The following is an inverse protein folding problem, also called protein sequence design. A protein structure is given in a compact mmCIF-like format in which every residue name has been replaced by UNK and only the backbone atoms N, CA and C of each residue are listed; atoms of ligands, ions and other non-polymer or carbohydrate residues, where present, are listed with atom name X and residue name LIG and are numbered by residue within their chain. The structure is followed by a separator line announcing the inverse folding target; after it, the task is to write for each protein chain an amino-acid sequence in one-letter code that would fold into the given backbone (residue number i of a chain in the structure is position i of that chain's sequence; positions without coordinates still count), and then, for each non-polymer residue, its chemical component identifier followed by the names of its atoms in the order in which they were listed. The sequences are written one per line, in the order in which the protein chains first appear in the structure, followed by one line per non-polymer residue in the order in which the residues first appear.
data_IF_092250561612
#
_entry.id   IF_092250561612
#
_cell.length_a   1.000
_cell.length_b   1.000
_cell.length_c   1.000
_cell.angle_alpha   90.00
_cell.angle_beta   90.00
_cell.angle_gamma   90.00
#
_symmetry.space_group_name_H-M   'P 1'
#
loop_
_entity.id
_entity.type
_entity.pdbx_description
1 polymer ?
#
# COMPACT_ATOMS: atom_id res chain seq x y z
N UNK A 1 10.45 4.77 -24.21
CA UNK A 1 9.57 4.24 -23.24
C UNK A 1 10.17 3.54 -21.87
N UNK A 2 9.54 4.21 -21.00
CA UNK A 2 10.51 3.54 -19.63
C UNK A 2 9.46 2.36 -19.33
N UNK A 3 10.52 1.26 -19.00
CA UNK A 3 10.26 -0.13 -18.44
C UNK A 3 9.12 0.06 -17.34
N UNK A 4 8.29 -0.76 -17.62
CA UNK A 4 7.10 -0.44 -16.49
C UNK A 4 7.53 -1.24 -15.33
N UNK A 5 7.37 -0.73 -14.11
CA UNK A 5 7.80 -1.26 -12.87
C UNK A 5 7.43 -2.90 -12.41
N UNK A 6 8.06 -3.39 -11.91
CA UNK A 6 7.62 -4.90 -11.31
C UNK A 6 6.77 -4.68 -10.58
N UNK A 7 5.65 -5.66 -10.47
CA UNK A 7 3.93 -4.96 -9.88
C UNK A 7 3.95 -6.13 -8.87
N UNK A 8 4.00 -5.85 -7.87
CA UNK A 8 3.68 -6.79 -6.22
C UNK A 8 2.48 -6.13 -5.96
N UNK A 9 1.38 -7.71 -6.08
CA UNK A 9 0.22 -7.63 -5.86
C UNK A 9 0.10 -8.17 -4.42
N UNK A 10 -0.52 -7.59 -3.16
CA UNK A 10 -1.36 -7.62 -2.16
C UNK A 10 -2.60 -8.65 -2.46
N UNK A 11 -2.50 -9.72 -2.24
CA UNK A 11 -3.30 -10.03 -2.53
C UNK A 11 -4.36 -11.67 -0.96
N UNK A 12 -5.36 -11.75 -0.57
CA UNK A 12 -5.89 -13.00 0.06
C UNK A 12 -5.38 -14.20 -0.88
N UNK A 13 -6.01 -15.67 0.14
CA UNK A 13 -5.63 -16.87 -0.45
C UNK A 13 -6.72 -16.76 -1.28
N UNK A 14 -8.09 -16.14 -1.45
CA UNK A 14 -8.74 -16.51 -1.81
C UNK A 14 -9.05 -15.76 -3.02
N UNK A 15 -8.19 -14.75 -3.14
CA UNK A 15 -7.97 -13.60 -4.67
C UNK A 15 -7.11 -14.55 -5.64
N UNK A 16 -6.39 -14.80 -4.50
CA UNK A 16 -5.10 -15.69 -5.59
C UNK A 16 -5.29 -16.60 -6.22
N UNK A 17 -6.33 -17.21 -5.99
CA UNK A 17 -7.22 -18.46 -7.39
C UNK A 17 -7.42 -17.69 -8.54
N UNK A 18 -7.93 -16.03 -8.12
CA UNK A 18 -8.80 -15.82 -9.28
C UNK A 18 -7.17 -14.97 -10.25
N UNK A 19 -6.42 -14.46 -9.53
CA UNK A 19 -4.45 -14.09 -10.47
C UNK A 19 -4.59 -15.00 -11.57
N UNK A 20 -4.74 -14.20 -12.76
CA UNK A 20 -4.57 -15.22 -13.85
C UNK A 20 -3.23 -14.95 -14.21
N UNK A 21 -2.50 -15.89 -15.42
CA UNK A 21 -1.34 -16.08 -15.51
C UNK A 21 -0.81 -14.48 -16.21
N UNK A 22 -1.40 -13.03 -15.85
CA UNK A 22 -0.86 -12.44 -16.07
C UNK A 22 0.87 -11.90 -15.30
N UNK A 23 1.40 -11.52 -16.00
CA UNK A 23 2.60 -10.93 -15.70
C UNK A 23 2.65 -10.30 -14.45
N UNK A 24 2.66 -11.20 -13.27
CA UNK A 24 3.02 -9.99 -11.95
C UNK A 24 4.39 -10.40 -11.26
N UNK A 25 4.69 -9.18 -10.90
CA UNK A 25 6.44 -9.34 -10.48
C UNK A 25 6.71 -10.12 -9.18
N UNK A 26 5.51 -9.89 -8.33
CA UNK A 26 5.19 -10.87 -6.85
C UNK A 26 3.92 -10.53 -6.88
N UNK A 27 3.68 -12.19 -5.82
CA UNK A 27 2.69 -12.17 -5.14
C UNK A 27 3.01 -11.56 -3.48
N UNK A 28 2.47 -10.66 -2.71
CA UNK A 28 2.22 -10.24 -1.83
C UNK A 28 0.70 -10.87 -0.78
N UNK A 29 1.45 -12.17 0.12
CA UNK A 29 0.28 -12.99 0.63
C UNK A 29 -0.17 -12.55 1.40
N UNK A 30 -1.41 -12.11 1.85
CA UNK A 30 -2.37 -11.42 3.06
C UNK A 30 -3.24 -12.23 3.84
N UNK A 31 -2.22 -13.23 3.79
CA UNK A 31 -3.02 -15.07 4.72
C UNK A 31 -2.67 -14.50 6.17
N UNK A 32 -1.95 -13.76 6.89
CA UNK A 32 -1.62 -13.32 7.97
C UNK A 32 -2.41 -12.42 8.89
N UNK A 33 -2.26 -12.37 9.95
CA UNK A 33 -2.62 -11.45 11.04
C UNK A 33 -1.94 -11.34 12.19
N UNK A 34 -1.54 -10.31 13.16
CA UNK A 34 -0.48 -10.34 14.19
C UNK A 34 -1.70 -9.82 15.63
N UNK A 35 -1.49 -10.74 16.26
CA UNK A 35 -2.25 -10.61 17.44
C UNK A 35 -1.33 -10.59 18.77
N UNK A 36 -1.74 -9.61 19.66
CA UNK A 36 -1.42 -8.92 20.82
C UNK A 36 -0.08 -10.01 21.27
N UNK A 37 0.90 -9.49 21.67
CA UNK A 37 2.47 -10.13 22.59
C UNK A 37 3.27 -10.35 21.03
N UNK A 38 3.36 -9.36 20.12
CA UNK A 38 3.06 -9.69 18.71
C UNK A 38 3.19 -11.19 18.15
N UNK A 39 2.11 -11.70 18.02
CA UNK A 39 2.03 -13.42 17.18
C UNK A 39 1.50 -13.20 15.70
N UNK A 40 2.24 -14.05 15.26
CA UNK A 40 1.60 -14.31 14.11
C UNK A 40 0.72 -15.60 13.99
N UNK A 41 -0.76 -14.90 13.10
CA UNK A 41 -1.68 -16.39 12.89
C UNK A 41 -1.91 -16.37 11.63
N UNK A 42 -2.02 -17.36 11.05
CA UNK A 42 -2.91 -17.46 9.48
C UNK A 42 -4.42 -17.20 9.69
N UNK A 43 -4.67 -16.43 8.39
CA UNK A 43 -6.28 -16.31 8.50
C UNK A 43 -6.55 -17.41 7.68
N UNK A 44 -7.52 -17.86 8.24
CA UNK A 44 -8.84 -19.34 7.43
C UNK A 44 -7.86 -20.59 7.41
N UNK A 45 -8.18 -21.62 7.08
CA UNK A 45 -7.63 -22.96 7.14
C UNK A 45 -7.25 -22.84 5.38
N UNK A 46 -7.19 -21.87 4.92
CA UNK A 46 -6.95 -21.72 3.05
C UNK A 46 -5.22 -21.72 3.39
N UNK A 47 -4.24 -22.29 3.08
CA UNK A 47 -2.94 -21.98 3.04
C UNK A 47 -2.36 -21.37 2.00
N UNK A 48 -1.80 -19.85 2.47
CA UNK A 48 -1.21 -19.30 1.52
C UNK A 48 -0.19 -20.16 -0.05
N UNK A 49 -0.18 -19.66 -1.27
CA UNK A 49 0.76 -20.16 -2.07
C UNK A 49 2.27 -19.63 -1.20
N UNK A 50 3.52 -20.09 -1.90
CA UNK A 50 4.68 -20.47 -1.93
C UNK A 50 5.28 -19.46 -2.64
N UNK A 51 6.68 -19.03 -2.60
CA UNK A 51 7.24 -18.10 -3.13
C UNK A 51 6.65 -16.12 -2.86
N UNK A 52 7.20 -15.74 -3.64
CA UNK A 52 6.51 -14.21 -3.33
C UNK A 52 6.73 -13.40 -1.91
N UNK A 53 6.29 -12.86 -1.64
CA UNK A 53 6.27 -11.34 -0.16
C UNK A 53 5.38 -12.46 0.96
N UNK A 54 5.44 -12.43 2.29
CA UNK A 54 4.74 -12.45 2.89
C UNK A 54 3.92 -10.88 3.17
N UNK A 55 2.85 -10.59 3.93
CA UNK A 55 2.72 -9.41 3.88
C UNK A 55 2.12 -9.59 5.68
N UNK A 56 2.50 -9.06 6.49
CA UNK A 56 1.84 -7.89 7.44
C UNK A 56 1.41 -6.81 7.88
N UNK A 57 0.09 -6.99 8.17
CA UNK A 57 0.45 -4.87 9.04
C UNK A 57 -0.23 -5.32 10.24
N UNK A 58 -0.07 -4.13 11.08
CA UNK A 58 0.31 -3.86 12.42
C UNK A 58 -0.22 -2.88 12.79
N UNK A 59 -1.75 -2.66 13.32
CA UNK A 59 -2.52 -1.42 13.83
C UNK A 59 -1.68 -0.96 15.61
N UNK A 60 -1.41 0.24 15.21
CA UNK A 60 -1.29 0.96 16.37
C UNK A 60 -1.82 0.02 17.86
N UNK A 61 -1.06 0.10 19.12
CA UNK A 61 -0.69 -0.58 20.07
C UNK A 61 -1.04 -1.91 20.39
N UNK A 62 -0.47 -2.65 19.29
CA UNK A 62 -0.10 -4.17 19.46
C UNK A 62 1.53 -4.27 20.13
N UNK A 63 1.26 -3.52 21.46
CA UNK A 63 2.59 -3.17 21.63
C UNK A 63 3.12 -4.83 23.13
N UNK A 64 4.19 -5.61 22.64
CA UNK A 64 5.02 -6.33 23.35
C UNK A 64 6.38 -6.55 23.49
N UNK A 65 6.91 -7.21 24.37
CA UNK A 65 8.47 -6.89 24.54
C UNK A 65 8.72 -8.39 23.88
N UNK A 66 8.12 -9.13 22.89
CA UNK A 66 8.05 -10.02 22.40
C UNK A 66 8.85 -10.26 21.04
N UNK A 67 9.06 -9.60 20.15
CA UNK A 67 9.99 -8.73 19.14
C UNK A 67 10.66 -9.89 18.42
N UNK A 68 11.35 -10.91 19.49
CA UNK A 68 12.59 -11.47 18.92
C UNK A 68 11.70 -12.91 19.21
N UNK A 69 10.55 -13.49 19.20
CA UNK A 69 10.12 -14.43 19.05
C UNK A 69 9.26 -14.30 17.64
N UNK A 70 8.58 -12.70 17.65
CA UNK A 70 7.59 -12.37 16.28
C UNK A 70 8.86 -12.69 15.32
N UNK A 71 9.96 -11.98 15.34
CA UNK A 71 11.25 -12.21 14.58
C UNK A 71 11.37 -13.69 13.68
N UNK A 72 11.14 -14.41 14.70
CA UNK A 72 11.71 -16.05 14.43
C UNK A 72 10.19 -16.81 13.84
N UNK A 73 9.25 -15.94 14.45
CA UNK A 73 8.10 -17.03 13.35
C UNK A 73 7.79 -16.41 11.74
N UNK A 74 8.07 -15.03 11.59
CA UNK A 74 8.03 -15.02 10.77
C UNK A 74 9.17 -15.59 9.60
N UNK A 75 10.35 -15.70 10.30
CA UNK A 75 11.28 -16.34 9.17
C UNK A 75 11.25 -17.56 8.74
N UNK A 76 10.39 -18.85 10.17
CA UNK A 76 10.16 -19.81 9.91
C UNK A 76 9.05 -19.72 8.92
N UNK A 77 8.28 -18.38 8.73
CA UNK A 77 7.39 -19.03 7.63
C UNK A 77 7.67 -18.34 6.37
N UNK A 78 8.51 -17.51 6.49
CA UNK A 78 9.41 -17.78 5.03
C UNK A 78 10.12 -18.93 4.75
N UNK A 79 11.06 -19.70 5.83
CA UNK A 79 11.26 -20.74 5.11
C UNK A 79 10.72 -21.93 4.80
N UNK A 80 9.59 -22.28 5.98
CA UNK A 80 8.17 -22.68 5.17
C UNK A 80 7.96 -22.61 4.11
N UNK A 81 7.23 -21.53 3.46
CA UNK A 81 6.67 -21.45 2.31
C UNK A 81 7.63 -20.83 1.17
N UNK A 82 8.96 -20.90 1.30
CA UNK A 82 9.72 -19.87 0.16
C UNK A 82 10.02 -19.02 0.00
N UNK A 83 9.07 -18.04 0.95
CA UNK A 83 9.06 -16.67 0.64
C UNK A 83 10.37 -15.99 0.65
N UNK A 84 10.53 -14.76 -0.47
CA UNK A 84 11.43 -14.24 -0.94
C UNK A 84 11.46 -12.45 0.25
N UNK A 85 10.53 -12.28 1.51
CA UNK A 85 10.74 -11.34 2.17
C UNK A 85 9.41 -10.83 2.61
N UNK A 86 9.67 -9.82 3.31
CA UNK A 86 8.22 -9.36 4.48
C UNK A 86 8.15 -7.89 4.10
N UNK A 87 6.41 -7.98 4.01
CA UNK A 87 6.17 -6.43 3.75
C UNK A 87 5.81 -6.34 5.06
N UNK A 88 6.17 -5.72 5.88
CA UNK A 88 6.04 -4.91 7.04
C UNK A 88 5.20 -3.87 7.08
N UNK A 89 3.78 -3.82 6.80
CA UNK A 89 2.82 -2.85 7.05
C UNK A 89 2.48 -2.15 8.27
N UNK A 90 3.32 -1.27 8.75
CA UNK A 90 3.08 -0.94 10.25
C UNK A 90 2.62 0.37 10.81
N UNK A 91 1.65 0.48 11.78
CA UNK A 91 1.42 2.14 12.08
C UNK A 91 2.38 2.32 12.94
N UNK A 92 2.75 3.62 13.21
CA UNK A 92 3.49 4.79 13.61
C UNK A 92 3.35 3.83 15.01
N UNK A 93 5.20 3.86 15.84
CA UNK A 93 5.79 3.47 17.15
C UNK A 93 6.39 1.93 16.76
N UNK A 94 6.36 1.11 15.71
CA UNK A 94 7.04 -0.30 15.90
C UNK A 94 8.80 -0.20 15.66
N UNK A 95 9.17 1.47 16.06
CA UNK A 95 10.90 1.36 15.48
C UNK A 95 11.76 0.14 15.73
N UNK A 96 11.38 -0.14 17.32
CA UNK A 96 12.29 -1.35 17.54
C UNK A 96 11.87 -2.85 16.60
N UNK A 97 10.75 -2.86 16.02
CA UNK A 97 10.32 -3.89 15.87
C UNK A 97 11.37 -4.09 14.53
N UNK A 98 10.72 -2.85 13.77
CA UNK A 98 11.48 -2.80 12.34
C UNK A 98 13.36 -2.94 12.26
N UNK A 99 13.87 -2.16 13.38
CA UNK A 99 15.51 -2.48 13.58
C UNK A 99 15.64 -4.08 13.42
N UNK A 100 15.01 -4.98 14.35
CA UNK A 100 15.24 -6.04 14.65
C UNK A 100 14.96 -7.17 13.65
N UNK A 101 13.60 -6.37 12.91
CA UNK A 101 13.24 -7.07 11.36
C UNK A 101 14.15 -6.75 10.36
N UNK A 102 14.86 -5.40 10.23
CA UNK A 102 15.77 -5.51 8.95
C UNK A 102 17.23 -6.35 9.27
N UNK A 103 17.37 -6.49 10.51
CA UNK A 103 18.35 -7.21 10.71
C UNK A 103 18.74 -8.54 10.38
N UNK A 104 17.32 -9.28 11.18
CA UNK A 104 17.40 -10.50 10.58
C UNK A 104 16.80 -11.15 9.73
N UNK A 105 16.05 -10.50 8.63
CA UNK A 105 15.45 -10.59 7.83
C UNK A 105 17.19 -10.72 6.17
N UNK A 106 17.98 -9.55 6.61
CA UNK A 106 18.87 -9.49 6.27
C UNK A 106 20.16 -10.60 5.80
N UNK A 107 20.11 -11.13 7.21
CA UNK A 107 20.91 -11.84 7.44
C UNK A 107 20.83 -13.20 6.77
N UNK A 108 19.61 -13.11 6.36
CA UNK A 108 19.10 -14.37 5.93
C UNK A 108 18.78 -14.23 3.96
N UNK A 109 19.52 -13.46 3.80
CA UNK A 109 19.29 -12.81 1.90
C UNK A 109 17.22 -12.48 1.80
N UNK A 110 16.87 -12.62 3.03
CA UNK A 110 15.50 -12.12 2.84
C UNK A 110 15.09 -10.17 2.38
N UNK A 111 13.56 -10.17 1.54
CA UNK A 111 13.72 -8.28 1.78
C UNK A 111 13.17 -8.29 2.64
N UNK A 112 13.00 -7.03 3.29
CA UNK A 112 11.90 -6.11 3.83
C UNK A 112 11.64 -5.05 3.22
N UNK A 113 10.57 -4.71 3.22
CA UNK A 113 9.56 -3.28 3.03
C UNK A 113 9.00 -2.75 3.39
N UNK A 114 8.79 -1.57 4.08
CA UNK A 114 8.50 -0.83 5.09
C UNK A 114 7.93 0.91 4.73
N UNK A 115 6.93 1.29 5.72
CA UNK A 115 5.97 2.78 5.59
C UNK A 115 8.07 3.56 5.80
N UNK A 116 7.34 4.63 4.98
CA UNK A 116 8.56 5.84 4.89
C UNK A 116 8.65 6.01 6.44
N UNK A 117 7.96 6.35 7.33
CA UNK A 117 8.16 6.77 8.53
C UNK A 117 9.70 5.84 9.31
N UNK A 118 9.79 4.65 8.92
CA UNK A 118 10.53 3.40 9.34
C UNK A 118 12.55 4.11 8.37
N UNK A 119 12.49 4.07 7.34
CA UNK A 119 13.19 4.22 6.26
C UNK A 119 14.73 4.50 7.09
N UNK A 120 14.75 4.93 8.07
CA UNK A 120 15.96 5.52 8.93
C UNK A 120 16.24 4.67 9.99
N UNK A 121 15.35 3.44 10.60
CA UNK A 121 15.79 2.25 11.24
C UNK A 121 15.87 0.77 10.59
N UNK A 122 15.62 1.18 9.40
CA UNK A 122 15.81 0.27 8.19
C UNK A 122 16.78 -0.01 7.11
N UNK A 123 17.86 0.78 7.07
CA UNK A 123 18.70 1.26 5.66
C UNK A 123 18.69 0.23 4.94
N UNK A 124 18.19 -0.79 5.28
CA UNK A 124 18.65 -1.68 4.13
C UNK A 124 16.77 -2.17 3.43
N UNK A 125 15.97 -1.78 4.35
CA UNK A 125 14.87 -2.06 3.62
C UNK A 125 14.20 -1.20 2.45
N UNK A 126 13.54 -1.85 1.82
CA UNK A 126 12.91 -1.00 0.76
C UNK A 126 11.84 -0.49 1.22
N UNK A 127 11.56 1.08 0.69
CA UNK A 127 10.36 2.15 1.45
C UNK A 127 9.61 1.95 0.76
N UNK A 128 8.27 1.20 1.06
CA UNK A 128 6.89 1.95 0.61
C UNK A 128 6.38 3.60 0.52
N UNK A 129 6.63 4.45 -0.33
CA UNK A 129 6.30 5.75 -0.82
C UNK A 129 4.46 5.63 -0.95
N UNK A 130 3.56 6.29 -0.33
CA UNK A 130 2.15 6.45 -0.85
C UNK A 130 2.16 7.03 -1.88
N UNK A 131 0.83 6.58 -2.46
CA UNK A 131 0.60 7.50 -4.04
C UNK A 131 -0.96 8.13 -3.11
N UNK A 132 -1.17 7.38 -2.42
CA UNK A 132 -2.52 8.61 -1.97
C UNK A 132 -2.27 9.48 -1.01
N UNK A 133 -1.90 11.26 -2.02
CA UNK A 133 -1.98 12.43 -2.00
C UNK A 133 -3.34 13.27 -1.96
N UNK A 134 -3.26 13.88 -1.56
CA UNK A 134 -4.57 14.88 -1.74
C UNK A 134 -3.95 16.56 -1.93
N UNK A 135 -2.69 16.62 -2.16
CA UNK A 135 -2.11 17.71 -2.87
C UNK A 135 -0.70 17.69 -3.18
N UNK A 136 -0.59 18.85 -3.85
CA UNK A 136 1.21 19.14 -4.36
C UNK A 136 1.39 18.38 -5.33
N UNK A 137 2.36 17.38 -5.93
CA UNK A 137 2.21 16.56 -7.30
C UNK A 137 3.05 15.51 -7.23
N UNK A 138 2.30 14.30 -7.55
CA UNK A 138 2.74 13.17 -7.36
C UNK A 138 4.03 13.31 -7.57
N UNK A 139 4.03 13.73 -9.35
CA UNK A 139 5.65 13.59 -10.04
C UNK A 139 6.64 14.09 -8.62
N UNK A 140 6.39 15.35 -8.24
CA UNK A 140 7.04 15.86 -7.23
C UNK A 140 7.42 15.10 -6.22
N UNK A 141 6.47 14.04 -5.32
CA UNK A 141 6.82 13.30 -4.54
C UNK A 141 7.22 12.15 -4.56
N UNK A 142 7.57 11.32 -5.85
CA UNK A 142 8.02 10.39 -5.91
C UNK A 142 9.63 10.69 -6.71
N UNK A 143 9.78 11.65 -7.06
CA UNK A 143 11.11 12.30 -6.99
C UNK A 143 11.93 12.80 -5.99
N UNK A 144 11.22 13.76 -4.84
CA UNK A 144 11.67 13.51 -3.79
C UNK A 144 12.13 12.10 -3.14
N UNK A 145 10.88 11.04 -3.12
CA UNK A 145 11.99 9.90 -2.64
C UNK A 145 12.55 8.51 -3.73
N UNK A 146 13.02 8.88 -4.55
CA UNK A 146 13.68 8.79 -5.47
C UNK A 146 15.11 9.13 -5.17
N UNK A 147 15.11 10.59 -4.82
CA UNK A 147 16.78 11.27 -4.28
C UNK A 147 16.94 10.71 -3.11
N UNK A 148 16.05 10.51 -1.98
CA UNK A 148 16.33 10.57 -0.66
C UNK A 148 16.34 8.62 -0.68
N UNK A 149 15.60 7.95 -1.09
CA UNK A 149 16.28 6.60 -0.79
C UNK A 149 16.72 5.78 -2.01
N UNK A 150 16.72 6.45 -3.46
CA UNK A 150 17.48 5.63 -4.68
C UNK A 150 16.23 5.22 -5.01
N UNK A 151 16.63 4.67 -6.01
CA UNK A 151 15.31 3.23 -7.44
C UNK A 151 15.76 2.21 -6.44
N UNK A 152 16.46 1.76 -5.95
CA UNK A 152 16.38 0.55 -5.45
C UNK A 152 15.36 0.12 -4.54
N UNK A 153 16.05 1.47 -3.60
CA UNK A 153 14.60 1.01 -2.31
C UNK A 153 13.44 1.49 -2.54
N UNK A 154 13.42 2.60 -3.39
CA UNK A 154 11.47 3.48 -3.30
C UNK A 154 11.26 2.33 -4.19
N UNK A 155 9.70 2.13 -3.46
CA UNK A 155 8.47 0.87 -3.91
C UNK A 155 6.95 1.68 -3.54
N UNK A 156 6.51 2.70 -5.48
CA UNK A 156 5.24 3.12 -4.71
C UNK A 156 4.48 2.32 -4.18
N UNK A 157 3.91 2.46 -3.19
CA UNK A 157 2.48 1.66 -2.85
C UNK A 157 1.37 2.60 -4.16
N UNK A 158 0.19 2.02 -4.91
CA UNK A 158 -0.50 2.04 -5.06
C UNK A 158 -1.85 2.29 -4.48
N UNK A 159 -1.40 3.50 -3.11
CA UNK A 159 -2.94 2.84 -2.31
C UNK A 159 -4.39 4.59 -3.16
N UNK A 160 -5.49 3.84 -2.96
CA UNK A 160 -6.33 4.55 -3.16
C UNK A 160 -6.49 5.45 -2.27
N UNK A 161 -6.53 7.19 -2.54
CA UNK A 161 -7.39 8.15 -1.81
C UNK A 161 -8.84 8.01 -2.82
N UNK A 162 -9.76 7.81 -1.13
CA UNK A 162 -10.94 8.00 -1.33
C UNK A 162 -11.82 9.24 -0.31
N UNK A 163 -11.83 10.50 -0.57
CA UNK A 163 -11.77 11.93 0.69
C UNK A 163 -12.32 12.48 0.18
N UNK A 164 -13.42 13.10 1.42
CA UNK A 164 -14.67 14.60 0.80
C UNK A 164 -13.76 15.46 2.15
N UNK A 165 -13.29 16.49 1.30
CA UNK A 165 -12.92 18.04 1.90
C UNK A 165 -13.96 18.86 1.84
N UNK A 166 -14.08 19.93 3.14
CA UNK A 166 -14.68 21.05 3.23
C UNK A 166 -13.66 22.42 3.16
N UNK A 167 -14.28 22.87 2.08
CA UNK A 167 -13.15 23.95 1.60
C UNK A 167 -13.26 25.19 2.57
N UNK A 168 -12.12 25.92 3.11
CA UNK A 168 -10.75 26.05 3.02
C UNK A 168 -10.13 24.44 3.81
N UNK A 169 -9.69 23.67 2.93
CA UNK A 169 -9.22 22.32 3.45
C UNK A 169 -7.29 22.31 3.65
N UNK A 170 -6.90 22.01 4.55
CA UNK A 170 -5.34 21.21 4.35
C UNK A 170 -5.38 20.33 3.30
N UNK A 171 -3.77 19.84 3.33
CA UNK A 171 -3.40 18.50 2.73
C UNK A 171 -3.57 17.36 3.85
N UNK A 172 -4.86 16.58 3.40
CA UNK A 172 -4.49 15.26 4.22
C UNK A 172 -5.76 15.47 5.68
N UNK A 173 -6.56 16.25 5.21
CA UNK A 173 -7.72 16.80 6.18
C UNK A 173 -9.30 16.20 5.49
N UNK A 174 -9.45 15.72 4.58
CA UNK A 174 -10.17 15.08 4.13
C UNK A 174 -10.87 14.11 5.49
N UNK A 175 -12.29 13.81 4.78
CA UNK A 175 -12.68 12.93 5.50
C UNK A 175 -12.66 11.67 5.07
N UNK A 176 -12.50 10.22 5.18
CA UNK A 176 -12.04 8.90 4.23
C UNK A 176 -13.62 8.63 4.20
N UNK A 177 -14.01 8.13 2.74
CA UNK A 177 -14.70 7.44 2.20
C UNK A 177 -14.49 6.10 1.93
N UNK A 178 -15.09 5.56 2.73
CA UNK A 178 -15.24 3.79 1.57
C UNK A 178 -15.61 3.71 0.39
N UNK A 179 -15.27 2.42 -0.19
CA UNK A 179 -15.91 2.23 -1.31
C UNK A 179 -17.69 2.64 -1.39
N UNK A 180 -18.31 1.91 -0.70
CA UNK A 180 -19.73 2.04 -0.41
C UNK A 180 -19.98 3.25 -0.49
N UNK A 181 -19.71 4.14 0.52
CA UNK A 181 -19.91 5.80 0.57
C UNK A 181 -19.77 6.67 -0.36
N UNK A 182 -18.80 6.07 -1.64
CA UNK A 182 -18.29 7.10 -2.38
C UNK A 182 -18.91 6.68 -3.40
N UNK A 183 -19.50 5.13 -3.91
CA UNK A 183 -20.31 4.92 -5.09
C UNK A 183 -21.64 5.44 -4.44
N UNK A 184 -22.37 5.17 -3.39
CA UNK A 184 -23.37 6.17 -2.82
C UNK A 184 -23.83 7.43 -3.22
N UNK A 185 -22.36 8.12 -3.02
CA UNK A 185 -22.67 9.56 -3.37
C UNK A 185 -22.92 9.72 -4.68
N UNK A 186 -21.66 9.18 -5.57
CA UNK A 186 -21.75 9.33 -6.94
C UNK A 186 -23.03 9.18 -7.39
N UNK A 187 -23.50 7.92 -7.55
CA UNK A 187 -25.07 7.60 -8.02
C UNK A 187 -26.14 8.81 -7.29
N UNK A 188 -25.74 9.59 -6.41
CA UNK A 188 -27.30 10.37 -6.27
C UNK A 188 -26.73 11.82 -6.40
N UNK A 189 -25.76 11.98 -6.62
CA UNK A 189 -25.58 13.60 -7.05
C UNK A 189 -24.76 13.51 -8.46
N UNK A 190 -24.89 12.49 -9.13
CA UNK A 190 -24.23 11.99 -10.91
C UNK A 190 -23.90 13.35 -10.79
N UNK A 191 -22.52 13.44 -10.63
CA UNK A 191 -21.66 14.57 -10.68
C UNK A 191 -20.62 14.81 -11.77
N UNK A 192 -20.28 16.21 -12.48
CA UNK A 192 -19.37 15.98 -13.48
C UNK A 192 -17.81 15.29 -12.53
N UNK A 193 -17.29 14.54 -13.26
CA UNK A 193 -16.10 13.69 -12.99
C UNK A 193 -15.13 14.51 -13.63
N UNK A 194 -14.06 15.21 -12.96
CA UNK A 194 -12.65 15.51 -13.61
C UNK A 194 -11.33 15.27 -13.64
N UNK A 195 -10.61 15.11 -13.97
CA UNK A 195 -9.57 14.58 -13.80
C UNK A 195 -8.15 15.78 -13.41
N UNK A 196 -7.56 14.78 -12.01
CA UNK A 196 -6.49 15.93 -11.79
C UNK A 196 -4.84 15.36 -12.56
N UNK A 197 -4.27 16.14 -13.18
CA UNK A 197 -2.94 15.43 -13.82
C UNK A 197 -1.88 15.48 -12.73
N UNK A 198 -1.64 16.41 -11.76
CA UNK A 198 -0.44 16.31 -10.55
C UNK A 198 -0.46 15.40 -9.89
N UNK A 199 -2.13 15.16 -9.40
CA UNK A 199 -2.56 13.95 -8.35
C UNK A 199 -2.45 12.76 -9.44
N UNK A 200 -2.72 12.50 -10.26
CA UNK A 200 -2.85 11.52 -11.14
C UNK A 200 -4.08 10.60 -10.57
N UNK A 201 -5.45 11.51 -10.16
CA UNK A 201 -6.78 11.64 -9.22
C UNK A 201 -7.77 12.02 -10.05
N UNK A 202 -8.97 10.71 -9.82
CA UNK A 202 -10.51 11.99 -10.26
C UNK A 202 -11.00 12.71 -9.11
N UNK A 203 -11.43 13.80 -9.15
CA UNK A 203 -12.54 14.13 -8.79
C UNK A 203 -13.53 15.26 -9.03
N UNK A 204 -14.57 15.52 -7.81
CA UNK A 204 -15.76 16.45 -7.91
C UNK A 204 -16.02 16.86 -7.02
N UNK A 205 -16.93 17.66 -7.60
CA UNK A 205 -17.30 18.91 -6.33
C UNK A 205 -18.74 18.84 -6.36
N UNK A 206 -19.31 19.05 -4.80
CA UNK A 206 -20.86 19.75 -5.01
C UNK A 206 -20.87 20.64 -3.56
N UNK A 207 -22.31 20.87 -3.34
CA UNK A 207 -22.99 21.78 -2.06
C UNK A 207 -23.92 20.84 -1.58
N UNK A 208 -23.98 20.91 -0.10
CA UNK A 208 -24.62 20.21 0.63
C UNK A 208 -26.12 21.01 0.71
N UNK A 209 -27.20 20.89 0.94
CA UNK A 209 -28.35 21.60 1.82
C UNK A 209 -27.66 22.42 2.58
N UNK A 210 -27.93 24.04 2.67
CA UNK A 210 -27.10 24.60 3.34
C UNK A 210 -26.12 25.55 2.90
N UNK A 211 -25.46 25.23 1.36
CA UNK A 211 -25.02 25.45 0.80
C UNK A 211 -23.15 25.75 0.70
N UNK A 212 -22.69 24.61 1.66
CA UNK A 212 -21.49 24.13 2.06
C UNK A 212 -20.91 23.47 0.68
N UNK A 213 -20.01 23.89 0.17
CA UNK A 213 -19.09 23.54 -1.04
C UNK A 213 -18.28 22.22 -0.21
N UNK A 214 -17.82 21.19 -1.13
CA UNK A 214 -17.30 19.86 -1.05
C UNK A 214 -16.45 19.78 -2.07
N UNK A 215 -15.67 18.87 -1.89
CA UNK A 215 -14.98 18.59 -3.03
C UNK A 215 -14.24 17.27 -2.60
N UNK A 216 -14.54 16.55 -3.64
CA UNK A 216 -14.22 14.46 -3.19
C UNK A 216 -13.34 14.12 -4.36
N UNK A 217 -12.05 13.95 -3.74
CA UNK A 217 -10.55 13.33 -4.89
C UNK A 217 -10.96 12.04 -4.48
N UNK A 218 -10.68 11.08 -5.48
CA UNK A 218 -11.05 9.42 -5.31
C UNK A 218 -10.05 8.77 -6.16
N UNK A 219 -9.97 7.75 -6.24
CA UNK A 219 -9.02 7.05 -7.31
C UNK A 219 -9.87 5.76 -7.67
N UNK A 220 -9.98 5.19 -8.97
CA UNK A 220 -10.38 4.37 -9.37
C UNK A 220 -9.31 3.66 -10.36
N UNK A 221 -9.39 2.15 -11.00
CA UNK A 221 -8.33 1.31 -11.27
C UNK A 221 -7.40 2.03 -12.34
N UNK A 222 -8.36 2.76 -12.96
CA UNK A 222 -8.01 3.50 -14.82
C UNK A 222 -7.11 4.72 -13.66
N UNK A 223 -6.92 5.06 -12.92
CA UNK A 223 -6.14 6.24 -11.97
C UNK A 223 -4.97 5.46 -11.56
N UNK A 224 -4.72 4.46 -10.34
CA UNK A 224 -3.60 3.65 -10.10
C UNK A 224 -3.60 3.04 -11.39
N UNK A 225 -3.37 2.13 -12.37
CA UNK A 225 -2.83 2.41 -13.93
C UNK A 225 -2.28 3.35 -13.99
N UNK A 226 -2.54 4.71 -14.29
CA UNK A 226 -2.10 6.01 -14.45
C UNK A 226 -0.63 6.27 -13.64
N UNK A 227 -1.42 5.80 -11.92
CA UNK A 227 -0.07 6.17 -11.32
C UNK A 227 1.32 5.27 -11.28
N UNK A 228 0.86 3.95 -11.69
CA UNK A 228 1.97 2.85 -11.90
C UNK A 228 2.69 3.40 -13.32
N UNK A 229 2.22 3.66 -14.47
CA UNK A 229 3.04 4.51 -15.57
C UNK A 229 3.80 5.35 -15.18
N UNK A 230 3.38 6.72 -14.54
CA UNK A 230 4.06 7.72 -13.57
C UNK A 230 5.51 7.42 -13.16
N UNK A 231 4.71 6.32 -11.92
CA UNK A 231 5.96 5.73 -11.44
C UNK A 231 7.41 5.01 -12.43
N UNK A 232 6.79 4.15 -13.06
CA UNK A 232 7.60 3.48 -14.24
C UNK A 232 8.13 4.58 -15.30
N UNK A 233 7.86 5.83 -15.78
CA UNK A 233 8.31 6.72 -16.15
C UNK A 233 9.72 7.37 -15.67
N UNK A 234 9.63 7.66 -14.29
CA UNK A 234 10.37 8.54 -13.16
C UNK A 234 11.61 7.25 -13.02
N UNK A 235 11.52 6.10 -13.25
CA UNK A 235 12.40 5.40 -12.79
C UNK A 235 12.27 4.47 -11.68
N UNK A 236 11.22 4.44 -11.08
CA UNK A 236 9.99 3.36 -10.09
C UNK A 236 10.69 2.37 -10.36
N UNK A 237 10.80 1.27 -9.90
CA UNK A 237 11.47 -0.06 -10.16
C UNK A 237 10.95 -1.13 -10.12
N UNK A 238 9.68 -0.60 -9.00
CA UNK A 238 8.93 -1.66 -8.11
C UNK A 238 7.67 -0.86 -7.21
N UNK A 239 6.59 -1.42 -7.72
CA UNK A 239 5.00 -1.22 -7.30
C UNK A 239 4.38 -2.09 -6.52
N UNK A 240 3.88 -1.72 -5.17
CA UNK A 240 2.93 -2.26 -4.59
C UNK A 240 1.64 -1.94 -4.25
N UNK A 241 0.60 -2.87 -4.87
CA UNK A 241 -1.10 -2.61 -5.24
C UNK A 241 -2.22 -3.58 -4.48
N UNK A 242 -2.76 -3.51 -3.87
CA UNK A 242 -3.43 -4.30 -3.74
C UNK A 242 -4.34 -4.70 -4.44
N UNK A 243 -5.09 -5.91 -4.68
CA UNK A 243 -5.48 -6.57 -5.70
C UNK A 243 -6.94 -6.33 -5.92
N UNK A 244 -7.40 -5.80 -4.78
CA UNK A 244 -9.35 -5.44 -4.85
C UNK A 244 -9.20 -3.81 -5.23
N UNK A 245 -8.06 -3.41 -5.24
CA UNK A 245 -7.91 -2.04 -5.97
C UNK A 245 -7.94 -1.91 -7.34
N UNK A 246 -6.61 -2.78 -8.00
CA UNK A 246 -6.95 -2.90 -9.46
C UNK A 246 -7.77 -3.75 -10.25
N UNK A 247 -8.22 -4.48 -9.53
CA UNK A 247 -9.41 -5.45 -10.22
C UNK A 247 -10.66 -5.22 -9.67
N UNK A 248 -11.37 -4.46 -9.03
CA UNK A 248 -12.68 -4.45 -8.43
C UNK A 248 -14.08 -5.53 -8.76
N UNK A 249 -14.14 -6.07 -7.82
CA UNK A 249 -15.80 -7.29 -8.41
C UNK A 249 -16.65 -6.35 -8.77
N UNK A 250 -16.90 -6.41 -9.96
CA UNK A 250 -18.60 -6.27 -10.41
C UNK A 250 -19.63 -6.53 -9.73
N UNK A 251 -19.95 -5.76 -8.94
CA UNK A 251 -20.87 -6.23 -7.74
C UNK A 251 -22.41 -6.05 -8.56
#
# INVERSE_FOLDING_TARGET
MGQLPSLILAATPMQEGQLGREPHGAIAHMAYRVESGPRLMRLNQTMPGSGGLLYVALEPGLGGRQYDGFCVQLIRECAARRFQGVIADLAEGYGILVEKLDRALNQRNLSLYVPECYHARAPKARVLVSTAISGGSLRGRLEEALKCYGPERTVAALERVAEDFVPPARNGSGTPLTHQELTELRQRLNPNVYWSPELCARYFTYFQPGGRAHFVLFDDPETLRAKLRLAGEMGVRRCLAVWEDLCPRQI
#
